data_IF_184600004124
#
_entry.id   IF_184600004124
#
_cell.length_a   1.000
_cell.length_b   1.000
_cell.length_c   1.000
_cell.angle_alpha   90.00
_cell.angle_beta   90.00
_cell.angle_gamma   90.00
#
_symmetry.space_group_name_H-M   'P 1'
#
loop_
_entity.id
_entity.type
_entity.pdbx_description
1 polymer ?
#
# COMPACT_ATOMS: atom_id res chain seq x y z
N UNK A 1 15.88 40.24 41.95
CA UNK A 1 14.71 39.53 41.67
C UNK A 1 15.30 38.67 41.24
N UNK A 2 15.11 37.01 41.46
CA UNK A 2 15.10 35.90 40.82
C UNK A 2 13.87 35.26 40.25
N UNK A 3 13.64 34.73 39.35
CA UNK A 3 12.66 33.89 38.21
C UNK A 3 12.89 32.53 38.80
N UNK A 4 12.02 31.73 39.25
CA UNK A 4 11.92 30.29 39.25
C UNK A 4 11.84 29.42 38.00
N UNK A 5 13.18 28.25 38.43
CA UNK A 5 13.10 27.50 37.20
C UNK A 5 12.14 26.74 37.18
N UNK A 6 11.09 25.95 36.15
CA UNK A 6 9.92 24.84 36.66
C UNK A 6 10.73 23.74 36.04
N UNK A 7 11.06 22.69 36.29
CA UNK A 7 11.48 21.43 35.00
C UNK A 7 10.18 20.44 35.57
N UNK A 8 9.33 20.63 34.34
CA UNK A 8 7.77 19.93 33.76
C UNK A 8 7.22 20.04 32.65
N UNK A 9 8.01 19.86 31.55
CA UNK A 9 7.59 19.15 30.20
C UNK A 9 7.13 17.96 30.61
N UNK A 10 5.56 17.80 30.76
CA UNK A 10 4.62 16.51 30.49
C UNK A 10 5.48 15.74 29.09
N UNK A 11 6.03 14.76 29.29
CA UNK A 11 6.68 13.64 28.79
C UNK A 11 5.33 12.76 27.76
N UNK A 12 4.33 13.22 28.02
CA UNK A 12 3.24 12.43 27.48
C UNK A 12 2.11 12.56 26.23
N UNK A 13 3.26 13.84 25.41
CA UNK A 13 2.61 13.77 24.13
C UNK A 13 3.42 13.20 23.11
N UNK A 14 3.19 11.70 23.09
CA UNK A 14 3.40 10.88 21.51
C UNK A 14 2.53 11.52 20.63
N UNK A 15 3.15 12.47 19.46
CA UNK A 15 2.28 12.88 18.59
C UNK A 15 0.87 11.53 18.25
N UNK A 16 -0.24 12.15 18.59
CA UNK A 16 -1.51 11.38 17.71
C UNK A 16 -0.99 11.03 16.35
N UNK A 17 -0.37 9.84 15.87
CA UNK A 17 -0.55 9.30 14.37
C UNK A 17 -1.76 9.58 13.95
N UNK A 18 -1.43 10.58 13.50
CA UNK A 18 -2.94 10.76 12.66
C UNK A 18 -3.26 10.09 11.56
N UNK A 19 -4.68 9.63 11.47
CA UNK A 19 -4.92 8.68 10.03
C UNK A 19 -4.46 9.39 8.49
N UNK A 20 -4.13 8.72 8.19
CA UNK A 20 -3.23 9.56 6.80
C UNK A 20 -3.87 8.73 5.36
N UNK A 21 -4.93 9.69 4.93
CA UNK A 21 -5.51 9.15 3.59
C UNK A 21 -4.80 9.89 2.47
N UNK A 22 -4.37 8.71 1.60
CA UNK A 22 -3.59 8.81 0.08
C UNK A 22 -4.29 8.32 -0.83
N UNK A 23 -4.07 9.31 -2.14
CA UNK A 23 -4.96 8.52 -3.20
C UNK A 23 -3.29 8.44 -4.43
N UNK A 24 -3.59 6.71 -4.64
CA UNK A 24 -2.32 6.51 -5.36
C UNK A 24 -3.16 6.77 -7.10
N UNK A 25 -2.93 7.59 -7.61
CA UNK A 25 -3.08 7.45 -9.39
C UNK A 25 -2.60 6.24 -10.00
N UNK A 26 -3.10 5.31 -10.76
CA UNK A 26 -2.83 3.93 -11.25
C UNK A 26 -2.95 4.40 -12.69
N UNK A 27 -2.28 4.45 -13.93
CA UNK A 27 -2.13 5.19 -15.20
C UNK A 27 -3.53 3.60 -15.80
N UNK A 28 -3.97 4.41 -16.85
CA UNK A 28 -4.82 3.11 -17.72
C UNK A 28 -4.64 2.15 -17.38
N UNK A 29 -3.50 1.82 -18.42
CA UNK A 29 -3.18 0.69 -19.10
C UNK A 29 -2.74 -0.45 -18.13
N UNK A 30 -2.84 -0.20 -16.38
CA UNK A 30 -3.02 -0.70 -15.36
C UNK A 30 -4.20 -0.90 -14.88
N UNK A 31 -5.12 -0.36 -14.61
CA UNK A 31 -6.10 -0.39 -14.25
C UNK A 31 -6.90 -1.61 -14.02
N UNK A 32 -6.77 -2.97 -14.82
CA UNK A 32 -7.47 -3.89 -15.15
C UNK A 32 -6.59 -4.95 -13.93
N UNK A 33 -5.04 -4.34 -13.21
CA UNK A 33 -4.61 -5.35 -12.62
C UNK A 33 -4.83 -4.50 -10.99
N UNK A 34 -5.56 -3.62 -10.91
CA UNK A 34 -5.81 -3.40 -9.79
C UNK A 34 -6.59 -3.93 -8.44
N UNK A 35 -7.64 -4.53 -8.57
CA UNK A 35 -8.29 -5.45 -8.34
C UNK A 35 -7.46 -6.45 -6.89
N UNK A 36 -6.62 -7.04 -8.24
CA UNK A 36 -6.24 -8.16 -7.59
C UNK A 36 -4.97 -7.76 -6.83
N UNK A 37 -4.67 -6.60 -6.86
CA UNK A 37 -3.37 -5.73 -6.75
C UNK A 37 -3.40 -5.39 -5.04
N UNK A 38 -5.36 -4.88 -4.91
CA UNK A 38 -5.85 -4.46 -3.66
C UNK A 38 -5.82 -5.53 -2.96
N UNK A 39 -5.98 -7.12 -3.41
CA UNK A 39 -6.59 -7.82 -2.01
C UNK A 39 -5.44 -8.28 -1.91
N UNK A 40 -3.93 -8.36 -2.86
CA UNK A 40 -2.54 -8.37 -1.76
C UNK A 40 -2.52 -7.83 -0.78
N UNK A 41 -2.41 -5.99 -1.18
CA UNK A 41 -2.37 -4.95 0.06
C UNK A 41 -3.15 -4.97 1.65
N UNK A 42 -4.24 -5.15 1.29
CA UNK A 42 -5.32 -5.81 2.45
C UNK A 42 -4.28 -6.76 3.29
N UNK A 43 -3.78 -8.08 2.72
CA UNK A 43 -3.12 -9.01 3.25
C UNK A 43 -2.05 -8.25 3.63
N UNK A 44 -1.18 -7.21 3.64
CA UNK A 44 0.08 -6.84 3.94
C UNK A 44 -0.43 -5.98 4.85
N UNK A 45 -1.59 -4.71 4.65
CA UNK A 45 -1.86 -3.77 5.23
C UNK A 45 -3.18 -4.26 5.81
N UNK A 46 -3.30 -4.67 7.25
CA UNK A 46 -4.66 -5.54 7.73
C UNK A 46 -5.33 -4.48 8.35
N UNK A 47 -4.45 -3.04 8.57
CA UNK A 47 -5.22 -2.28 9.47
C UNK A 47 -6.15 -1.12 8.27
N UNK A 48 -5.76 -0.88 7.31
CA UNK A 48 -5.75 -0.30 6.39
C UNK A 48 -7.13 -0.29 5.52
N UNK A 49 -7.88 0.70 5.43
CA UNK A 49 -9.04 0.67 4.36
C UNK A 49 -8.98 0.97 2.87
N UNK A 50 -8.93 0.14 2.27
CA UNK A 50 -8.46 1.08 0.79
C UNK A 50 -9.98 0.64 -0.11
N UNK A 51 -10.32 1.46 -0.85
CA UNK A 51 -10.89 1.51 -2.18
C UNK A 51 -10.81 1.80 -3.45
N UNK A 52 -11.24 1.50 -4.23
CA UNK A 52 -10.97 1.69 -5.95
C UNK A 52 -11.85 3.19 -5.87
N UNK A 53 -10.96 4.41 -6.50
CA UNK A 53 -11.49 5.44 -7.28
C UNK A 53 -11.45 5.32 -8.65
N UNK A 54 -12.12 6.42 -9.74
CA UNK A 54 -11.53 6.67 -10.97
C UNK A 54 -10.39 6.70 -10.93
N UNK A 55 -9.45 6.27 -11.67
CA UNK A 55 -7.82 6.81 -11.41
C UNK A 55 -7.11 6.28 -10.33
N UNK A 56 -7.63 5.77 -10.12
CA UNK A 56 -7.00 5.34 -8.71
C UNK A 56 -6.92 4.37 -7.74
N UNK A 57 -6.23 4.59 -6.50
CA UNK A 57 -6.44 3.61 -5.47
C UNK A 57 -6.37 4.21 -3.77
N UNK A 58 -7.89 4.62 -3.25
CA UNK A 58 -7.51 5.55 -1.81
C UNK A 58 -7.42 4.68 -0.33
N UNK A 59 -6.69 5.34 0.25
CA UNK A 59 -6.53 4.73 1.10
C UNK A 59 -6.22 5.39 2.24
N UNK A 60 -6.99 4.56 3.52
CA UNK A 60 -7.30 5.46 5.01
C UNK A 60 -6.19 4.31 5.65
N UNK A 61 -5.33 4.95 6.76
CA UNK A 61 -4.73 4.07 7.51
C UNK A 61 -4.36 4.69 8.82
N UNK A 62 -4.76 4.21 9.71
CA UNK A 62 -4.82 4.29 11.23
C UNK A 62 -3.16 4.89 11.35
N UNK A 63 -2.71 5.67 12.03
CA UNK A 63 -1.52 6.20 11.79
C UNK A 63 -0.35 5.37 12.11
N UNK A 64 0.77 6.06 11.55
CA UNK A 64 2.52 5.03 11.72
C UNK A 64 2.74 4.50 10.32
N UNK A 65 1.94 4.92 9.24
CA UNK A 65 2.24 4.43 7.71
C UNK A 65 2.68 5.28 7.20
N UNK A 66 3.97 5.65 6.89
CA UNK A 66 4.39 6.74 6.15
C UNK A 66 3.83 6.71 4.43
N UNK A 67 2.81 7.89 4.00
CA UNK A 67 2.32 8.15 2.79
C UNK A 67 3.61 7.82 1.36
N UNK A 68 4.11 8.27 1.53
CA UNK A 68 5.35 7.82 0.59
C UNK A 68 5.79 6.30 0.54
N UNK A 69 6.02 5.55 1.34
CA UNK A 69 6.19 3.86 1.68
C UNK A 69 4.52 3.29 1.18
N UNK A 70 3.47 4.07 1.44
CA UNK A 70 2.12 3.39 0.95
C UNK A 70 2.05 3.64 -0.56
N UNK A 71 2.81 4.66 -0.97
CA UNK A 71 2.48 5.01 -2.77
C UNK A 71 3.24 3.72 -3.21
N UNK A 72 4.61 3.34 -2.86
CA UNK A 72 5.36 2.60 -3.09
C UNK A 72 4.98 1.50 -3.55
N UNK A 73 4.18 0.83 -2.34
CA UNK A 73 3.86 -0.75 -2.63
C UNK A 73 2.71 -0.32 -3.35
N UNK A 74 1.81 0.39 -3.30
CA UNK A 74 0.72 0.20 -4.50
C UNK A 74 1.23 0.07 -5.56
N UNK A 75 1.89 0.94 -6.29
CA UNK A 75 2.44 0.78 -8.00
C UNK A 75 3.06 -0.66 -7.61
N UNK A 76 4.09 -0.87 -6.91
CA UNK A 76 4.77 -2.00 -6.42
C UNK A 76 3.78 -3.24 -6.96
N UNK A 77 2.60 -3.41 -5.99
CA UNK A 77 1.72 -4.25 -6.17
C UNK A 77 1.14 -4.59 -7.58
N UNK A 78 0.73 -3.58 -8.21
CA UNK A 78 0.23 -3.17 -9.36
C UNK A 78 1.24 -3.84 -10.68
N UNK A 79 2.22 -3.60 -10.71
CA UNK A 79 3.20 -3.31 -11.50
C UNK A 79 3.22 -5.03 -11.50
N UNK A 80 3.61 -5.76 -10.01
CA UNK A 80 3.64 -7.25 -9.82
C UNK A 80 2.51 -8.37 -10.36
N UNK A 81 1.50 -7.68 -10.36
CA UNK A 81 0.09 -8.45 -10.88
C UNK A 81 0.07 -8.66 -12.28
N UNK A 82 0.61 -7.06 -13.19
CA UNK A 82 0.91 -6.82 -14.29
C UNK A 82 1.64 -8.17 -14.93
N UNK A 83 2.88 -8.06 -14.25
CA UNK A 83 4.07 -9.49 -14.62
C UNK A 83 3.28 -10.65 -14.47
N UNK A 84 2.93 -10.94 -13.45
CA UNK A 84 2.08 -12.16 -13.31
C UNK A 84 1.27 -12.56 -14.12
N UNK A 85 0.03 -11.72 -14.45
CA UNK A 85 -0.91 -12.18 -15.54
C UNK A 85 0.03 -12.18 -16.89
N UNK A 86 0.74 -11.29 -17.29
CA UNK A 86 1.15 -11.26 -18.75
C UNK A 86 2.21 -12.36 -19.05
N UNK A 87 3.12 -12.88 -18.04
CA UNK A 87 3.31 -13.74 -17.68
C UNK A 87 2.88 -15.18 -17.29
N UNK A 88 1.58 -15.60 -16.84
CA UNK A 88 0.76 -16.79 -16.81
C UNK A 88 1.08 -17.72 -17.37
N UNK A 89 0.42 -17.81 -18.86
CA UNK A 89 0.38 -18.38 -19.72
C UNK A 89 1.68 -19.05 -20.02
N UNK A 90 2.73 -18.04 -20.03
CA UNK A 90 4.06 -18.81 -20.74
C UNK A 90 4.10 -19.76 -19.43
N UNK A 91 4.60 -19.62 -18.42
CA UNK A 91 4.64 -19.71 -17.37
C UNK A 91 4.23 -21.52 -17.41
N UNK A 92 2.98 -21.61 -17.28
CA UNK A 92 2.02 -22.62 -17.47
C UNK A 92 2.31 -23.57 -18.66
N UNK A 93 2.88 -23.05 -19.60
CA UNK A 93 3.33 -24.10 -21.04
C UNK A 93 4.44 -24.34 -20.51
N UNK A 94 5.43 -23.94 -19.64
CA UNK A 94 6.63 -24.61 -19.41
C UNK A 94 6.76 -25.12 -18.78
N UNK A 95 5.23 -25.08 -17.71
CA UNK A 95 5.63 -26.25 -16.49
C UNK A 95 4.99 -27.48 -17.02
N UNK A 96 3.53 -27.37 -18.20
CA UNK A 96 3.37 -28.02 -18.87
C UNK A 96 4.26 -28.97 -19.63
N UNK A 97 5.15 -28.69 -20.51
CA UNK A 97 6.26 -29.01 -21.36
C UNK A 97 7.39 -29.91 -20.75
N UNK A 98 7.17 -29.73 -19.34
CA UNK A 98 8.75 -30.12 -18.88
C UNK A 98 7.99 -31.13 -17.78
N UNK A 99 6.42 -31.28 -17.30
CA UNK A 99 5.91 -32.34 -16.54
C UNK A 99 5.07 -33.49 -17.04
N UNK A 100 5.07 -33.13 -18.67
CA UNK A 100 4.84 -33.59 -19.54
C UNK A 100 2.64 -34.27 -19.60
N UNK A 101 2.18 -33.01 -18.87
CA UNK A 101 0.41 -32.99 -18.78
C UNK A 101 0.58 -31.85 -19.88
#
# INVERSE_FOLDING_TARGET
>A
MARIIAPGGDMTKLPDAADVDVVVEIPPQFAKYADAAMLRLLVLYPACRLAKQSGGISVSSPGGLAADQFRKDVLHAVYRERIYSETLTMRQALVAAVTGR
#
